data_IF_794914482606
#
_entry.id   IF_794914482606
#
_cell.length_a   1.000
_cell.length_b   1.000
_cell.length_c   1.000
_cell.angle_alpha   90.00
_cell.angle_beta   90.00
_cell.angle_gamma   90.00
#
_symmetry.space_group_name_H-M   'P 1'
#
loop_
_entity.id
_entity.type
_entity.pdbx_description
1 polymer ?
#
# COMPACT_ATOMS: atom_id res chain seq x y z
N UNK A 1 -21.88 46.01 -15.62
CA UNK A 1 -22.69 44.93 -16.47
C UNK A 1 -21.04 44.35 -17.01
N UNK A 2 -20.79 43.21 -16.39
CA UNK A 2 -20.99 41.64 -16.40
C UNK A 2 -20.50 40.52 -17.18
N UNK A 3 -19.53 40.46 -16.75
CA UNK A 3 -19.34 38.74 -17.29
C UNK A 3 -18.34 37.83 -16.75
N UNK A 4 -18.67 37.77 -15.41
CA UNK A 4 -17.12 36.43 -14.62
C UNK A 4 -17.53 35.38 -15.52
N UNK A 5 -16.24 34.93 -15.98
CA UNK A 5 -16.62 33.28 -16.23
C UNK A 5 -15.33 32.71 -15.86
N UNK A 6 -15.43 32.08 -14.22
CA UNK A 6 -14.55 30.75 -14.62
C UNK A 6 -14.88 30.01 -13.30
N UNK A 7 -15.88 28.62 -14.22
CA UNK A 7 -15.37 27.84 -12.97
C UNK A 7 -15.90 27.18 -11.75
N UNK A 8 -17.27 26.62 -11.58
CA UNK A 8 -17.75 25.74 -10.45
C UNK A 8 -16.51 24.70 -10.48
N UNK A 9 -16.07 24.37 -9.00
CA UNK A 9 -15.24 23.44 -8.73
C UNK A 9 -15.75 22.19 -8.96
N UNK A 10 -15.62 21.66 -10.44
CA UNK A 10 -16.24 20.31 -10.84
C UNK A 10 -15.83 18.76 -9.57
N UNK A 11 -16.38 18.54 -9.20
CA UNK A 11 -15.79 18.05 -8.06
C UNK A 11 -14.93 16.71 -8.70
N UNK A 12 -14.04 16.69 -8.22
CA UNK A 12 -12.66 15.78 -8.77
C UNK A 12 -12.73 14.69 -7.94
N UNK A 13 -12.82 13.36 -8.81
CA UNK A 13 -12.92 12.22 -7.73
C UNK A 13 -11.48 12.43 -6.85
N UNK A 14 -12.04 12.69 -5.61
CA UNK A 14 -10.90 12.55 -4.41
C UNK A 14 -10.17 10.91 -4.97
N UNK A 15 -8.66 10.69 -5.55
CA UNK A 15 -8.13 9.94 -6.00
C UNK A 15 -7.78 9.28 -4.46
N UNK A 16 -8.33 7.91 -4.77
CA UNK A 16 -8.22 7.13 -3.58
C UNK A 16 -6.79 6.87 -3.16
N UNK A 17 -6.20 7.31 -2.12
CA UNK A 17 -4.62 6.90 -1.84
C UNK A 17 -4.68 5.39 -2.22
N UNK A 18 -3.87 5.44 -3.26
CA UNK A 18 -3.08 3.97 -3.36
C UNK A 18 -2.62 3.51 -2.00
N UNK A 19 -3.13 1.87 -2.03
CA UNK A 19 -2.56 1.70 -0.80
C UNK A 19 -1.53 1.27 -0.54
N UNK A 20 -0.47 2.30 0.77
CA UNK A 20 0.35 1.97 0.81
C UNK A 20 1.35 0.76 1.14
N UNK A 21 1.87 0.52 0.06
CA UNK A 21 3.11 -0.70 -0.16
C UNK A 21 4.43 -0.46 0.09
N UNK A 22 4.56 -1.15 1.46
CA UNK A 22 6.28 -0.70 1.60
C UNK A 22 6.95 -1.76 0.50
N UNK A 23 7.90 -1.39 -0.04
CA UNK A 23 8.98 -1.89 -0.77
C UNK A 23 10.30 -2.52 0.39
N UNK A 24 10.07 -3.73 0.78
CA UNK A 24 11.01 -4.66 1.46
C UNK A 24 11.48 -5.77 0.58
N UNK A 25 12.92 -6.34 0.92
CA UNK A 25 13.30 -7.45 0.66
C UNK A 25 13.57 -7.64 2.49
N UNK A 26 13.32 -9.42 2.40
CA UNK A 26 13.45 -9.46 3.82
C UNK A 26 12.99 -11.51 3.32
N UNK A 27 14.04 -12.02 4.05
CA UNK A 27 14.34 -13.59 4.19
C UNK A 27 14.22 -14.21 5.74
N UNK A 28 13.31 -14.65 5.81
CA UNK A 28 13.50 -15.55 7.08
C UNK A 28 13.56 -17.01 6.77
N UNK A 29 14.48 -17.83 7.67
CA UNK A 29 14.78 -19.02 7.21
C UNK A 29 14.35 -19.87 8.72
N UNK A 30 13.51 -20.72 8.22
CA UNK A 30 13.32 -21.94 9.13
C UNK A 30 14.09 -23.38 8.72
N UNK A 31 14.00 -24.17 9.73
CA UNK A 31 15.03 -25.48 9.42
C UNK A 31 14.97 -26.13 8.54
N UNK A 32 13.70 -26.63 8.13
CA UNK A 32 13.58 -26.47 6.26
C UNK A 32 13.29 -25.69 5.05
N UNK A 33 13.34 -24.59 5.36
CA UNK A 33 13.22 -23.64 4.07
C UNK A 33 13.65 -22.48 4.38
N UNK A 34 13.57 -21.52 3.62
CA UNK A 34 13.30 -20.28 3.55
C UNK A 34 12.32 -19.17 2.57
N UNK A 35 11.77 -18.56 3.43
CA UNK A 35 10.96 -17.67 3.14
C UNK A 35 11.45 -16.27 2.20
N UNK A 36 11.53 -15.81 1.64
CA UNK A 36 11.51 -14.40 0.73
C UNK A 36 10.84 -13.78 0.39
N UNK A 37 10.91 -12.49 0.80
CA UNK A 37 9.94 -11.59 0.37
C UNK A 37 10.54 -10.50 -0.49
N UNK A 38 10.27 -10.05 -1.81
CA UNK A 38 10.90 -8.75 -2.37
C UNK A 38 9.76 -8.22 -3.10
N UNK A 39 10.17 -6.73 -3.07
CA UNK A 39 9.00 -5.76 -3.50
C UNK A 39 7.93 -5.36 -2.78
N UNK A 40 6.68 -4.57 -3.36
CA UNK A 40 5.89 -3.77 -2.90
C UNK A 40 5.42 -5.22 -2.07
N UNK A 41 5.39 -5.04 -0.92
CA UNK A 41 3.94 -5.39 0.25
C UNK A 41 3.38 -4.56 0.82
N UNK A 42 2.03 -4.90 0.91
CA UNK A 42 1.31 -4.25 1.42
C UNK A 42 1.13 -4.48 2.95
N UNK A 43 0.48 -3.60 3.68
CA UNK A 43 0.52 -3.59 4.91
C UNK A 43 -0.13 -4.79 5.67
N UNK A 44 -1.51 -4.65 4.77
CA UNK A 44 -2.28 -6.46 5.15
C UNK A 44 -1.47 -7.78 5.18
N UNK A 45 -0.57 -7.98 3.79
CA UNK A 45 0.50 -9.07 3.95
C UNK A 45 1.22 -9.11 5.30
N UNK A 46 2.08 -8.22 4.83
CA UNK A 46 3.01 -7.66 6.10
C UNK A 46 2.49 -8.39 7.60
N UNK A 47 1.31 -7.71 7.77
CA UNK A 47 0.44 -8.16 9.58
C UNK A 47 0.22 -9.04 9.59
N UNK A 48 -0.13 -10.16 8.41
CA UNK A 48 -0.42 -11.57 8.21
C UNK A 48 0.86 -12.21 8.85
N UNK A 49 1.81 -12.14 7.87
CA UNK A 49 3.11 -12.66 8.10
C UNK A 49 4.13 -12.76 9.41
N UNK A 50 3.50 -11.22 9.72
CA UNK A 50 3.82 -11.17 11.39
C UNK A 50 2.71 -12.03 12.42
N UNK A 51 1.92 -12.08 11.78
CA UNK A 51 1.44 -13.06 12.96
C UNK A 51 1.35 -14.37 12.99
N UNK A 52 2.02 -14.74 12.00
CA UNK A 52 1.48 -16.77 11.63
C UNK A 52 3.53 -16.69 11.57
N UNK A 53 4.36 -16.34 12.20
CA UNK A 53 5.62 -16.20 12.28
C UNK A 53 5.88 -15.97 13.68
N UNK A 54 5.04 -15.41 14.55
CA UNK A 54 4.83 -15.65 16.40
C UNK A 54 3.89 -16.20 16.71
N UNK A 55 3.61 -17.73 15.98
CA UNK A 55 2.66 -18.36 15.99
C UNK A 55 3.95 -19.77 16.56
#
# INVERSE_FOLDING_TARGET
EDVVPATSPRSQPVAAAAPESLNISCEVTFRHGSLRLNGAISENILNLLIRELKR
#
